data_IF_655077232203
#
_entry.id   IF_655077232203
#
_cell.length_a   1.000
_cell.length_b   1.000
_cell.length_c   1.000
_cell.angle_alpha   90.00
_cell.angle_beta   90.00
_cell.angle_gamma   90.00
#
_symmetry.space_group_name_H-M   'P 1'
#
loop_
_entity.id
_entity.type
_entity.pdbx_description
1 polymer ?
#
# COMPACT_ATOMS: atom_id res chain seq x y z
N UNK A 1 -9.87 -39.29 4.54
CA UNK A 1 -10.06 -40.35 3.41
C UNK A 1 -8.65 -40.99 3.90
N UNK A 2 -7.49 -40.35 3.52
CA UNK A 2 -6.26 -41.16 3.92
C UNK A 2 -6.28 -41.88 5.03
N UNK A 3 -6.99 -41.50 6.49
CA UNK A 3 -6.97 -42.50 7.53
C UNK A 3 -7.52 -43.72 6.84
N UNK A 4 -8.76 -43.91 6.82
CA UNK A 4 -9.67 -45.29 5.84
C UNK A 4 -9.06 -45.75 5.10
N UNK A 5 -8.06 -45.59 4.26
CA UNK A 5 -7.42 -46.36 3.25
C UNK A 5 -6.11 -46.85 3.72
N UNK A 6 -5.52 -46.47 4.80
CA UNK A 6 -4.36 -46.89 5.45
C UNK A 6 -4.82 -47.57 6.32
N UNK A 7 -6.13 -47.86 7.46
CA UNK A 7 -6.43 -48.60 8.02
C UNK A 7 -6.50 -49.70 7.09
N UNK A 8 -7.64 -49.74 6.28
CA UNK A 8 -7.84 -50.81 5.07
C UNK A 8 -6.45 -51.56 4.38
N UNK A 9 -5.22 -50.79 3.96
CA UNK A 9 -3.90 -51.34 3.65
C UNK A 9 -3.27 -52.01 4.73
N UNK A 10 -3.57 -51.47 6.05
CA UNK A 10 -2.73 -52.48 7.48
C UNK A 10 -4.00 -53.81 7.65
N UNK A 11 -4.96 -53.67 7.38
CA UNK A 11 -5.83 -54.67 7.81
C UNK A 11 -5.99 -55.85 6.67
N UNK A 12 -5.16 -55.27 5.18
CA UNK A 12 -4.83 -56.58 4.14
C UNK A 12 -3.91 -57.08 4.18
N UNK A 13 -2.55 -56.62 5.16
CA UNK A 13 -1.41 -57.32 5.02
C UNK A 13 -1.44 -58.64 6.10
N UNK A 14 -1.91 -58.81 7.20
CA UNK A 14 -2.39 -59.70 7.75
C UNK A 14 -3.16 -61.08 6.87
N UNK A 15 -4.25 -60.35 6.48
CA UNK A 15 -5.51 -61.16 5.51
C UNK A 15 -4.66 -61.92 4.25
N UNK A 16 -3.64 -60.91 3.83
CA UNK A 16 -2.71 -62.08 2.72
C UNK A 16 -2.02 -62.98 3.37
N UNK A 17 -1.35 -62.80 4.09
CA UNK A 17 -0.69 -64.20 5.18
C UNK A 17 -1.67 -65.18 5.52
N UNK A 18 -2.77 -64.76 5.97
CA UNK A 18 -3.74 -66.03 6.22
C UNK A 18 -4.02 -66.51 5.15
N UNK A 19 -4.30 -65.50 4.18
CA UNK A 19 -4.66 -66.92 3.09
C UNK A 19 -3.51 -67.37 2.13
N UNK A 20 -2.34 -67.02 2.31
CA UNK A 20 -1.13 -68.39 2.10
C UNK A 20 -0.55 -69.21 3.04
N UNK A 21 -1.31 -69.01 4.22
CA UNK A 21 -1.66 -70.37 5.07
C UNK A 21 -2.56 -71.89 4.67
N UNK A 22 -2.06 -72.63 4.04
CA UNK A 22 -2.77 -73.89 3.97
C UNK A 22 -4.16 -74.47 5.21
N UNK A 23 -5.29 -74.48 5.09
CA UNK A 23 -6.08 -75.27 6.19
C UNK A 23 -6.83 -74.62 7.13
N UNK A 24 -6.19 -72.86 7.11
CA UNK A 24 -6.77 -71.89 8.06
C UNK A 24 -8.05 -71.40 7.60
N UNK A 25 -8.27 -71.14 5.73
CA UNK A 25 -9.21 -70.86 5.92
C UNK A 25 -10.63 -71.67 5.99
N UNK A 26 -10.48 -72.77 5.75
CA UNK A 26 -11.25 -73.72 6.12
C UNK A 26 -12.73 -74.17 7.16
N UNK A 27 -11.42 -73.62 8.48
CA UNK A 27 -11.76 -73.67 10.02
C UNK A 27 -13.63 -72.55 10.24
N UNK A 28 -13.74 -72.89 11.06
CA UNK A 28 -14.84 -71.80 11.69
C UNK A 28 -14.53 -70.89 11.62
N UNK A 29 -13.47 -70.73 12.72
CA UNK A 29 -12.79 -69.41 12.95
C UNK A 29 -12.35 -68.20 11.72
N UNK A 30 -11.59 -68.94 10.87
CA UNK A 30 -11.03 -68.52 9.52
C UNK A 30 -11.68 -67.74 8.57
N UNK A 31 -13.38 -68.23 8.69
CA UNK A 31 -14.37 -67.84 7.82
C UNK A 31 -14.78 -66.48 8.84
N UNK A 32 -14.81 -66.87 9.24
CA UNK A 32 -15.69 -65.45 10.86
C UNK A 32 -14.76 -64.36 10.35
N UNK A 33 -13.07 -64.35 10.60
CA UNK A 33 -12.31 -63.46 10.33
C UNK A 33 -12.40 -63.18 8.69
N UNK A 34 -12.70 -63.50 7.86
CA UNK A 34 -12.74 -63.00 6.65
C UNK A 34 -14.06 -62.53 6.30
N UNK A 35 -14.83 -62.66 7.44
CA UNK A 35 -16.39 -62.09 7.40
C UNK A 35 -16.17 -60.81 7.71
N UNK A 36 -15.53 -60.88 9.16
CA UNK A 36 -15.21 -59.68 9.86
C UNK A 36 -14.51 -58.47 9.15
N UNK A 37 -13.15 -59.05 8.12
CA UNK A 37 -12.44 -58.11 7.15
C UNK A 37 -13.10 -57.61 6.33
N UNK A 38 -13.93 -58.50 5.39
CA UNK A 38 -15.09 -57.90 4.42
C UNK A 38 -16.14 -56.84 4.89
N UNK A 39 -16.21 -56.99 5.98
CA UNK A 39 -17.48 -55.88 6.20
C UNK A 39 -16.83 -54.67 6.95
N UNK A 40 -15.74 -55.44 7.84
CA UNK A 40 -14.78 -54.24 7.78
C UNK A 40 -14.37 -52.99 6.35
N UNK A 41 -14.11 -53.77 5.46
CA UNK A 41 -13.84 -53.03 4.43
C UNK A 41 -14.91 -52.28 3.96
N UNK A 42 -15.80 -53.20 3.67
CA UNK A 42 -17.27 -52.45 3.13
C UNK A 42 -17.63 -51.59 3.79
N UNK A 43 -17.41 -51.04 5.30
CA UNK A 43 -17.96 -50.11 6.35
C UNK A 43 -16.41 -48.78 5.69
N UNK A 44 -15.52 -49.18 5.46
CA UNK A 44 -14.20 -48.13 5.42
C UNK A 44 -14.94 -47.79 4.21
N UNK A 45 -15.09 -48.80 2.91
CA UNK A 45 -15.83 -47.76 1.89
C UNK A 45 -16.33 -47.19 1.87
N UNK A 46 -17.66 -47.13 2.64
CA UNK A 46 -18.86 -46.59 2.75
C UNK A 46 -18.74 -45.14 3.34
N UNK A 47 -17.89 -44.83 4.54
CA UNK A 47 -17.86 -44.45 4.85
C UNK A 47 -16.73 -43.18 4.18
N UNK A 48 -15.70 -43.12 3.26
CA UNK A 48 -15.07 -42.93 2.42
C UNK A 48 -15.62 -42.18 0.94
N UNK A 49 -16.75 -42.76 0.66
CA UNK A 49 -17.80 -42.41 -0.07
C UNK A 49 -18.47 -41.60 0.25
N UNK A 50 -19.20 -41.33 1.51
CA UNK A 50 -19.77 -40.52 2.00
C UNK A 50 -18.66 -39.50 2.64
N UNK A 51 -17.93 -39.44 3.02
CA UNK A 51 -17.19 -38.11 2.95
C UNK A 51 -16.82 -37.34 1.70
N UNK A 52 -16.67 -38.11 0.66
CA UNK A 52 -16.78 -37.36 -0.32
C UNK A 52 -18.03 -36.96 -1.13
N UNK A 53 -19.28 -37.58 -0.96
CA UNK A 53 -20.46 -36.93 -1.75
C UNK A 53 -20.64 -35.86 -0.53
N UNK A 54 -20.38 -35.26 0.96
CA UNK A 54 -20.18 -34.69 1.75
C UNK A 54 -19.37 -32.90 1.45
N UNK A 55 -18.21 -33.60 0.77
CA UNK A 55 -17.29 -32.31 0.45
C UNK A 55 -18.08 -32.36 -1.40
N UNK A 56 -18.62 -33.05 -1.85
CA UNK A 56 -18.95 -32.64 -3.16
C UNK A 56 -20.04 -31.09 -3.51
N UNK A 57 -21.23 -32.18 -2.20
CA UNK A 57 -22.27 -30.71 -1.82
C UNK A 57 -21.47 -29.61 -1.80
N UNK A 58 -20.92 -29.46 -0.73
CA UNK A 58 -20.10 -28.11 0.20
C UNK A 58 -19.83 -27.54 -1.11
N UNK A 59 -18.82 -28.09 -2.17
CA UNK A 59 -18.18 -27.75 -3.08
C UNK A 59 -18.89 -26.99 -4.11
N UNK A 60 -20.19 -27.91 -4.37
CA UNK A 60 -20.58 -27.32 -5.47
C UNK A 60 -21.49 -25.78 -5.60
N UNK A 61 -21.67 -26.16 -3.91
CA UNK A 61 -23.06 -24.44 -3.85
C UNK A 61 -21.61 -23.82 -3.63
N UNK A 62 -20.91 -23.87 -2.56
CA UNK A 62 -19.89 -22.68 -2.23
C UNK A 62 -18.81 -22.45 -2.88
N UNK A 63 -18.41 -23.20 -3.98
CA UNK A 63 -16.85 -22.72 -4.82
C UNK A 63 -17.44 -21.19 -5.76
N UNK A 64 -18.57 -21.08 -6.75
CA UNK A 64 -19.06 -20.57 -7.27
C UNK A 64 -19.23 -19.11 -6.47
N UNK A 65 -19.57 -19.11 -5.35
CA UNK A 65 -19.52 -17.75 -4.34
C UNK A 65 -18.12 -17.51 -3.86
N UNK A 66 -17.10 -18.19 -3.65
CA UNK A 66 -15.72 -17.92 -3.39
C UNK A 66 -14.96 -17.27 -4.82
N UNK A 67 -15.18 -17.77 -6.14
CA UNK A 67 -14.97 -17.32 -7.54
C UNK A 67 -15.70 -16.25 -7.93
N UNK A 68 -16.95 -15.57 -7.45
CA UNK A 68 -17.41 -14.53 -7.53
C UNK A 68 -17.45 -13.60 -6.60
N UNK A 69 -15.97 -13.57 -6.06
CA UNK A 69 -15.74 -12.31 -5.02
C UNK A 69 -15.42 -11.40 -6.23
N UNK A 70 -15.75 -10.24 -5.23
CA UNK A 70 -14.22 -9.25 -6.09
C UNK A 70 -13.15 -9.18 -5.62
N UNK A 71 -12.30 -8.54 -6.54
CA UNK A 71 -10.88 -9.02 -6.08
C UNK A 71 -10.31 -8.21 -4.95
N UNK A 72 -10.77 -7.15 -4.60
CA UNK A 72 -10.56 -5.79 -3.43
C UNK A 72 -11.86 -5.99 -2.65
N UNK A 73 -11.31 -5.27 -1.21
CA UNK A 73 -12.15 -4.88 -0.07
C UNK A 73 -11.73 -3.89 0.61
N UNK A 74 -12.17 -3.01 1.12
CA UNK A 74 -11.64 -2.02 2.14
C UNK A 74 -11.09 -2.73 3.50
N UNK A 75 -10.22 -1.89 3.48
CA UNK A 75 -8.90 -2.60 4.44
C UNK A 75 -9.97 -2.79 6.04
N UNK A 76 -11.01 -2.08 6.27
CA UNK A 76 -11.55 -1.80 7.57
C UNK A 76 -12.73 -2.99 7.86
N UNK A 77 -13.02 -3.77 6.73
CA UNK A 77 -13.79 -4.93 6.52
C UNK A 77 -13.40 -6.00 6.78
N UNK A 78 -14.11 -6.56 7.64
CA UNK A 78 -13.82 -7.43 8.74
C UNK A 78 -13.78 -8.98 8.04
N UNK A 79 -12.28 -9.32 7.47
CA UNK A 79 -12.01 -10.25 6.98
C UNK A 79 -12.04 -12.06 7.58
N UNK A 80 -13.59 -12.25 8.46
CA UNK A 80 -13.54 -13.65 9.14
C UNK A 80 -13.89 -14.86 7.89
N UNK A 81 -13.00 -15.77 8.53
CA UNK A 81 -12.49 -16.88 8.14
C UNK A 81 -13.88 -17.95 7.62
N UNK A 82 -14.73 -17.69 7.62
CA UNK A 82 -16.14 -18.13 6.38
C UNK A 82 -16.35 -17.31 6.08
N UNK A 83 -15.77 -17.26 4.94
CA UNK A 83 -16.42 -16.38 3.69
C UNK A 83 -17.56 -15.15 4.33
N UNK A 84 -17.48 -14.75 3.45
CA UNK A 84 -18.54 -13.52 3.54
C UNK A 84 -19.98 -13.47 4.21
N UNK A 85 -19.85 -13.39 4.95
CA UNK A 85 -21.23 -13.03 6.48
C UNK A 85 -21.55 -11.51 5.83
N UNK A 86 -21.92 -11.58 4.30
CA UNK A 86 -22.87 -10.76 4.89
C UNK A 86 -23.92 -10.81 6.34
N UNK A 87 -23.25 -10.16 7.20
CA UNK A 87 -24.25 -10.19 8.14
C UNK A 87 -25.36 -10.02 8.06
N UNK A 88 -26.87 -11.44 8.47
CA UNK A 88 -27.40 -10.92 8.68
C UNK A 88 -27.84 -9.55 9.22
N UNK A 89 -28.24 -8.58 8.58
CA UNK A 89 -27.82 -7.47 8.69
C UNK A 89 -27.23 -6.49 6.95
N UNK A 90 -28.45 -6.09 6.97
CA UNK A 90 -28.76 -5.26 5.81
C UNK A 90 -27.72 -4.42 5.21
N UNK A 91 -26.79 -3.54 6.52
CA UNK A 91 -26.35 -2.63 6.33
C UNK A 91 -24.91 -2.39 5.73
N UNK A 92 -24.00 -4.22 5.22
CA UNK A 92 -22.87 -3.90 4.90
C UNK A 92 -22.78 -4.30 3.25
N UNK A 93 -24.15 -4.77 2.49
CA UNK A 93 -24.01 -4.66 1.47
C UNK A 93 -24.46 -3.37 0.99
N UNK A 94 -25.22 -3.11 2.13
CA UNK A 94 -25.49 -1.15 1.81
C UNK A 94 -25.04 -0.43 1.74
N UNK A 95 -23.75 -0.75 2.41
CA UNK A 95 -21.98 0.47 2.17
C UNK A 95 -21.58 0.25 0.41
N UNK A 96 -21.36 -1.35 0.14
CA UNK A 96 -21.10 -1.36 -1.30
C UNK A 96 -21.98 -0.97 -2.31
N UNK A 97 -23.41 -0.94 -2.24
CA UNK A 97 -24.19 -0.85 -2.88
C UNK A 97 -24.69 1.39 -3.15
N UNK A 98 -24.06 1.92 -1.85
CA UNK A 98 -24.26 3.14 -1.67
C UNK A 98 -22.54 4.10 -1.47
N UNK A 99 -22.17 3.70 -2.30
CA UNK A 99 -20.31 4.11 -1.90
C UNK A 99 -20.50 5.52 -2.58
N UNK A 100 -20.93 5.90 -3.44
CA UNK A 100 -21.25 7.00 -4.04
C UNK A 100 -21.80 8.33 -2.87
N UNK A 101 -22.35 7.57 -1.95
CA UNK A 101 -22.61 9.12 -0.77
C UNK A 101 -21.65 8.68 0.07
N UNK A 102 -20.97 7.72 0.66
CA UNK A 102 -20.23 7.32 1.95
C UNK A 102 -18.75 7.80 1.49
N UNK A 103 -18.32 8.01 0.13
CA UNK A 103 -17.39 8.25 -0.39
C UNK A 103 -16.35 7.04 -0.16
N UNK A 104 -14.74 6.90 -0.93
CA UNK A 104 -13.95 6.12 -1.01
C UNK A 104 -13.38 5.45 0.25
N UNK A 105 -12.86 3.70 0.32
CA UNK A 105 -12.39 3.74 1.42
C UNK A 105 -10.93 3.92 1.68
N UNK A 106 -10.97 4.26 2.96
CA UNK A 106 -9.42 5.04 3.25
C UNK A 106 -8.15 4.17 3.10
N UNK A 107 -8.08 2.69 3.29
CA UNK A 107 -7.29 1.47 2.81
C UNK A 107 -8.10 0.73 2.04
N UNK A 108 -6.98 -0.10 1.06
CA UNK A 108 -8.08 -1.57 0.26
C UNK A 108 -6.75 -2.61 1.25
N UNK A 109 -7.67 -3.73 0.94
CA UNK A 109 -7.42 -4.82 1.10
C UNK A 109 -7.61 -6.14 0.35
N UNK A 110 -7.15 -7.02 -0.13
CA UNK A 110 -7.04 -8.28 -0.93
C UNK A 110 -8.38 -9.08 -0.11
N UNK A 111 -9.26 -9.56 -1.36
CA UNK A 111 -10.21 -10.22 -0.79
C UNK A 111 -10.55 -12.06 -1.53
N UNK A 112 -9.41 -12.16 -1.09
CA UNK A 112 -9.19 -13.94 -1.23
C UNK A 112 -9.44 -14.53 -0.38
N UNK A 113 -10.55 -15.92 -0.79
CA UNK A 113 -10.98 -16.79 0.01
C UNK A 113 -10.37 -17.88 0.75
N UNK A 114 -9.66 -17.86 2.04
CA UNK A 114 -8.60 -19.12 2.04
C UNK A 114 -9.33 -20.25 1.86
N UNK A 115 -10.71 -20.75 1.76
CA UNK A 115 -11.50 -22.11 1.66
C UNK A 115 -11.27 -22.10 -0.17
N UNK A 116 -10.68 -21.23 -0.67
CA UNK A 116 -10.41 -21.37 -2.07
C UNK A 116 -9.45 -22.57 -2.14
N UNK A 117 -8.09 -21.91 -1.88
CA UNK A 117 -7.08 -22.48 -1.24
C UNK A 117 -7.25 -23.95 -0.51
N UNK A 118 -8.13 -24.21 0.08
CA UNK A 118 -8.58 -25.46 0.95
C UNK A 118 -8.87 -26.39 -0.33
N UNK A 119 -9.84 -25.27 -1.38
CA UNK A 119 -10.50 -26.95 -1.75
C UNK A 119 -9.55 -26.74 -3.39
N UNK A 120 -8.60 -26.07 -3.70
CA UNK A 120 -7.40 -26.65 -4.75
C UNK A 120 -6.64 -27.47 -4.10
N UNK A 121 -6.54 -27.44 -2.81
CA UNK A 121 -5.57 -28.80 -1.78
C UNK A 121 -6.76 -29.86 -2.02
N UNK A 122 -7.60 -29.97 -1.55
CA UNK A 122 -8.30 -31.10 -1.78
C UNK A 122 -8.77 -31.83 -3.09
N UNK A 123 -9.06 -30.58 -4.02
CA UNK A 123 -8.87 -31.18 -5.36
C UNK A 123 -7.67 -32.68 -5.65
N UNK A 124 -6.58 -31.47 -5.31
CA UNK A 124 -5.49 -32.03 -5.97
C UNK A 124 -5.18 -33.90 -5.12
N UNK A 125 -5.71 -33.95 -3.63
CA UNK A 125 -5.58 -35.30 -2.52
C UNK A 125 -7.20 -36.21 -3.57
N UNK A 126 -7.97 -35.42 -3.79
CA UNK A 126 -9.27 -36.24 -4.34
C UNK A 126 -8.74 -36.98 -5.72
N UNK A 127 -7.61 -36.80 -6.32
CA UNK A 127 -7.22 -36.54 -7.77
C UNK A 127 -6.15 -38.13 -7.64
N UNK A 128 -4.82 -38.12 -6.37
CA UNK A 128 -4.48 -38.89 -6.06
C UNK A 128 -4.67 -40.35 -5.86
N UNK A 129 -6.07 -40.07 -4.93
CA UNK A 129 -7.51 -40.87 -5.00
C UNK A 129 -8.06 -41.67 -5.45
N UNK A 130 -7.94 -41.09 -6.69
CA UNK A 130 -8.73 -41.59 -7.87
C UNK A 130 -10.30 -41.63 -8.00
N UNK A 131 -10.66 -40.19 -7.53
CA UNK A 131 -12.21 -39.70 -7.56
C UNK A 131 -12.52 -38.95 -8.75
N UNK A 132 -13.68 -39.22 -9.12
CA UNK A 132 -13.97 -37.89 -9.99
C UNK A 132 -14.60 -36.74 -9.42
N UNK A 133 -14.20 -36.01 -9.93
CA UNK A 133 -14.63 -34.02 -9.16
C UNK A 133 -15.46 -33.17 -10.43
N UNK A 134 -16.38 -32.44 -9.66
CA UNK A 134 -17.24 -31.20 -10.83
C UNK A 134 -15.91 -30.77 -11.39
N UNK A 135 -16.18 -30.20 -12.53
CA UNK A 135 -15.44 -29.62 -13.79
C UNK A 135 -14.55 -28.34 -12.77
N UNK A 136 -15.73 -27.66 -12.50
CA UNK A 136 -15.39 -26.52 -11.99
C UNK A 136 -14.32 -26.33 -10.94
N UNK A 137 -14.05 -27.67 -10.01
CA UNK A 137 -13.09 -28.01 -9.15
C UNK A 137 -11.97 -27.96 -9.87
N UNK A 138 -12.51 -29.04 -10.79
CA UNK A 138 -11.18 -29.36 -11.59
C UNK A 138 -9.93 -27.99 -12.55
N UNK A 139 -11.07 -27.29 -13.30
CA UNK A 139 -10.49 -25.67 -13.66
C UNK A 139 -9.71 -24.53 -12.44
N UNK A 140 -10.44 -24.54 -11.24
CA UNK A 140 -9.79 -24.34 -10.11
C UNK A 140 -8.43 -24.36 -9.69
N UNK A 141 -8.44 -25.46 -9.44
CA UNK A 141 -7.23 -26.50 -9.21
C UNK A 141 -6.36 -26.26 -10.48
N UNK A 142 -6.62 -26.21 -11.85
CA UNK A 142 -5.52 -25.83 -12.82
C UNK A 142 -4.86 -24.78 -13.19
N UNK A 143 -6.15 -23.20 -12.28
CA UNK A 143 -5.52 -21.79 -12.17
C UNK A 143 -4.85 -22.03 -11.20
N UNK A 144 -4.17 -22.74 -10.17
CA UNK A 144 -3.66 -22.46 -8.92
C UNK A 144 -2.59 -20.96 -9.17
N UNK A 145 -1.43 -21.43 -10.10
CA UNK A 145 -0.50 -20.72 -10.32
C UNK A 145 -0.92 -19.51 -11.38
N UNK A 146 -2.04 -19.22 -11.56
CA UNK A 146 -2.40 -18.10 -11.94
C UNK A 146 -3.09 -17.36 -11.09
N UNK A 147 -3.70 -17.95 -9.63
CA UNK A 147 -4.09 -17.13 -8.57
C UNK A 147 -2.90 -16.60 -7.33
N UNK A 148 -1.95 -17.47 -7.97
CA UNK A 148 -0.71 -17.41 -6.27
C UNK A 148 -0.05 -16.14 -7.14
N UNK A 149 0.03 -16.08 -8.58
CA UNK A 149 0.93 -14.92 -9.29
C UNK A 149 -0.30 -13.45 -9.16
N UNK A 150 -1.82 -13.66 -9.38
CA UNK A 150 -2.64 -12.29 -9.12
C UNK A 150 -2.38 -12.14 -7.59
N UNK A 151 -2.78 -12.96 -6.67
CA UNK A 151 -2.39 -12.80 -5.34
C UNK A 151 -1.29 -11.98 -5.50
N UNK A 152 -0.33 -12.05 -5.19
CA UNK A 152 0.99 -11.59 -5.11
C UNK A 152 1.26 -9.89 -5.81
N UNK A 153 0.29 -10.00 -7.08
CA UNK A 153 0.35 -8.47 -7.79
C UNK A 153 -0.42 -7.55 -6.95
N UNK A 154 -1.30 -8.17 -6.79
CA UNK A 154 -2.39 -7.65 -5.96
C UNK A 154 -2.36 -6.87 -4.68
N UNK A 155 -1.61 -7.90 -3.86
CA UNK A 155 -1.31 -7.78 -2.65
C UNK A 155 0.33 -6.32 -2.72
N UNK A 156 0.73 -6.21 -4.17
CA UNK A 156 2.22 -5.00 -4.05
C UNK A 156 1.22 -4.03 -4.56
N UNK A 157 -0.18 -3.84 -5.33
CA UNK A 157 -0.53 -2.52 -5.46
C UNK A 157 -1.47 -2.24 -4.44
N UNK A 158 -2.00 -2.75 -3.63
CA UNK A 158 -2.56 -2.58 -2.26
C UNK A 158 -1.99 -2.09 -0.94
N UNK A 159 -0.53 -3.08 -1.19
CA UNK A 159 0.60 -1.95 0.05
C UNK A 159 1.40 -1.13 -0.46
N UNK A 160 1.21 -0.77 -2.21
CA UNK A 160 1.89 0.76 -2.30
C UNK A 160 0.84 1.87 -2.50
N UNK A 161 -0.80 1.84 -2.71
CA UNK A 161 -1.57 2.07 -2.56
C UNK A 161 -1.70 3.08 -0.75
N UNK A 162 -1.50 1.96 0.05
CA UNK A 162 -1.97 2.30 1.64
C UNK A 162 -0.24 2.89 1.49
N UNK A 163 0.78 2.33 1.33
CA UNK A 163 1.62 3.50 1.48
C UNK A 163 1.96 4.90 0.70
N UNK A 164 1.20 5.17 -0.31
CA UNK A 164 0.93 6.42 -0.88
C UNK A 164 0.37 7.15 -0.06
N UNK A 165 -1.27 6.74 0.46
CA UNK A 165 -1.96 7.41 0.74
C UNK A 165 -1.74 8.11 2.07
N UNK A 166 -0.92 7.03 3.13
CA UNK A 166 -0.68 7.07 4.39
C UNK A 166 0.45 8.55 4.43
N UNK A 167 1.61 8.77 3.38
CA UNK A 167 2.44 10.03 2.96
C UNK A 167 1.61 11.21 2.58
N UNK A 168 0.61 11.08 2.06
CA UNK A 168 -0.22 12.85 1.09
C UNK A 168 -0.77 13.30 2.85
N UNK A 169 -0.06 14.39 2.59
CA UNK A 169 -0.71 15.23 3.94
C UNK A 169 -1.80 15.88 2.62
N UNK A 170 -3.01 16.69 4.05
CA UNK A 170 -4.32 17.48 3.67
C UNK A 170 -4.07 18.12 2.49
N UNK A 171 -2.87 19.08 2.49
CA UNK A 171 -2.77 20.21 1.92
C UNK A 171 -2.25 19.34 0.29
N UNK A 172 -1.64 18.73 -0.13
CA UNK A 172 -1.00 17.80 -1.35
C UNK A 172 -2.54 17.07 -1.65
N UNK A 173 -3.39 16.31 -0.74
CA UNK A 173 -4.46 15.44 -1.08
C UNK A 173 -5.46 16.27 -1.64
N UNK A 174 -5.69 18.00 -1.36
CA UNK A 174 -6.21 19.01 -2.42
C UNK A 174 -5.62 19.34 -3.43
N UNK A 175 -4.36 19.45 -3.29
CA UNK A 175 -3.77 19.98 -4.73
C UNK A 175 -3.71 18.69 -5.90
N UNK A 176 -3.92 17.49 -5.26
CA UNK A 176 -3.46 15.85 -6.32
C UNK A 176 -5.22 15.50 -6.11
N UNK A 177 -6.15 16.37 -6.32
CA UNK A 177 -7.45 15.67 -5.94
C UNK A 177 -7.91 14.98 -7.32
N UNK A 178 -7.94 15.67 -8.40
CA UNK A 178 -8.28 15.17 -9.73
C UNK A 178 -7.18 14.13 -9.95
N UNK A 179 -6.39 14.03 -9.58
CA UNK A 179 -5.65 12.77 -9.93
C UNK A 179 -5.55 11.69 -9.19
N UNK A 180 -5.75 11.77 -7.63
CA UNK A 180 -6.42 10.50 -6.83
C UNK A 180 -7.73 9.98 -7.11
N UNK A 181 -8.44 11.31 -7.94
CA UNK A 181 -9.88 10.61 -8.49
C UNK A 181 -9.87 9.67 -9.84
N UNK A 182 -8.61 10.20 -10.75
CA UNK A 182 -8.45 9.33 -11.44
C UNK A 182 -8.01 7.92 -11.59
N UNK A 183 -6.87 7.91 -10.24
CA UNK A 183 -6.09 6.56 -9.45
C UNK A 183 -7.54 5.67 -9.08
N UNK A 184 -8.35 6.43 -8.29
CA UNK A 184 -9.55 5.80 -7.62
C UNK A 184 -10.57 5.21 -8.61
N UNK A 185 -10.78 5.87 -10.11
CA UNK A 185 -11.45 5.54 -11.34
C UNK A 185 -10.86 4.06 -11.86
N UNK A 186 -9.23 3.97 -11.79
CA UNK A 186 -8.47 2.92 -12.38
C UNK A 186 -8.78 1.86 -11.39
N UNK A 187 -8.65 1.82 -10.26
CA UNK A 187 -8.98 0.52 -9.51
C UNK A 187 -10.01 0.32 -8.77
N UNK A 188 -11.16 0.68 -9.28
CA UNK A 188 -12.79 1.10 -9.07
C UNK A 188 -13.09 -0.81 -9.83
N UNK A 189 -13.03 -1.06 -10.93
CA UNK A 189 -12.99 -2.19 -11.57
C UNK A 189 -12.39 -3.65 -10.40
N UNK A 190 -11.67 -3.65 -9.30
CA UNK A 190 -11.25 -4.71 -8.91
C UNK A 190 -12.05 -4.62 -7.64
N UNK A 191 -12.92 -3.88 -7.27
CA UNK A 191 -13.57 -3.51 -6.11
C UNK A 191 -15.12 -3.97 -6.72
N UNK A 192 -15.58 -3.78 -7.37
CA UNK A 192 -17.01 -4.17 -7.92
C UNK A 192 -17.20 -5.28 -9.27
N UNK A 193 -16.54 -4.91 -10.20
CA UNK A 193 -16.71 -5.67 -11.29
C UNK A 193 -15.75 -6.88 -11.57
N UNK A 194 -14.37 -6.78 -11.56
CA UNK A 194 -13.45 -7.86 -11.60
C UNK A 194 -13.88 -8.85 -10.32
N UNK A 195 -13.61 -10.39 -10.44
CA UNK A 195 -13.67 -11.42 -9.69
C UNK A 195 -12.65 -12.23 -10.31
N UNK A 196 -12.72 -13.59 -9.60
CA UNK A 196 -11.41 -14.33 -9.64
C UNK A 196 -11.74 -15.40 -11.11
N UNK A 197 -12.93 -15.10 -11.52
CA UNK A 197 -12.93 -15.70 -12.89
C UNK A 197 -13.14 -14.80 -14.11
N UNK A 198 -12.44 -13.56 -13.61
CA UNK A 198 -12.50 -12.75 -14.82
C UNK A 198 -11.46 -12.84 -15.41
N UNK A 199 -11.11 -12.79 -16.89
CA UNK A 199 -10.34 -13.37 -17.48
C UNK A 199 -9.32 -11.82 -18.28
N UNK A 200 -10.11 -10.38 -17.46
CA UNK A 200 -9.16 -9.16 -17.93
C UNK A 200 -8.14 -8.44 -16.46
N UNK A 201 -8.13 -10.06 -15.78
CA UNK A 201 -7.63 -9.66 -14.26
C UNK A 201 -5.87 -8.97 -15.09
N UNK A 202 -4.91 -9.40 -16.47
CA UNK A 202 -3.98 -9.38 -16.45
C UNK A 202 -3.78 -8.18 -16.60
N UNK A 203 -4.71 -7.52 -17.42
CA UNK A 203 -5.26 -5.79 -18.37
C UNK A 203 -5.04 -5.19 -17.29
N UNK A 204 -5.84 -5.39 -16.24
CA UNK A 204 -6.28 -4.99 -15.17
C UNK A 204 -4.82 -4.72 -14.20
N UNK A 205 -4.11 -5.60 -13.96
CA UNK A 205 -3.39 -5.26 -13.42
C UNK A 205 -1.68 -4.42 -13.67
N UNK A 206 -1.55 -4.73 -14.82
CA UNK A 206 -0.72 -3.76 -15.58
C UNK A 206 -1.23 -2.44 -15.78
N UNK A 207 -2.60 -1.88 -15.52
CA UNK A 207 -3.37 -0.64 -15.85
C UNK A 207 -3.34 -0.09 -14.14
N UNK A 208 -3.44 -0.87 -13.04
CA UNK A 208 -3.07 -0.30 -12.27
C UNK A 208 -1.72 -0.07 -11.25
N UNK A 209 -0.67 -1.14 -11.88
CA UNK A 209 0.53 -0.68 -11.65
C UNK A 209 1.11 0.55 -11.96
N UNK A 210 0.78 0.54 -13.53
CA UNK A 210 1.30 1.66 -14.25
C UNK A 210 0.14 3.27 -13.94
N UNK A 211 -0.72 3.08 -13.16
CA UNK A 211 -1.41 4.35 -13.34
C UNK A 211 -1.04 4.58 -11.32
N UNK A 212 0.08 3.46 -10.45
CA UNK A 212 0.27 4.39 -9.06
C UNK A 212 1.76 4.47 -9.13
N UNK A 213 2.14 3.42 -9.96
CA UNK A 213 3.50 4.37 -10.61
C UNK A 213 3.85 5.80 -10.93
N UNK A 214 2.56 6.25 -11.96
CA UNK A 214 2.57 7.54 -12.53
C UNK A 214 2.10 8.23 -11.36
N UNK A 215 1.31 7.97 -10.58
CA UNK A 215 0.92 8.58 -9.17
C UNK A 215 2.34 9.07 -8.27
N UNK A 216 2.82 7.99 -7.83
CA UNK A 216 3.93 8.01 -7.22
C UNK A 216 4.95 8.95 -7.73
N UNK A 217 5.13 9.00 -8.70
CA UNK A 217 6.45 9.26 -9.47
C UNK A 217 5.70 11.18 -9.38
N UNK A 218 4.46 11.30 -9.94
CA UNK A 218 4.00 13.06 -9.84
C UNK A 218 4.03 13.18 -8.33
N UNK A 219 3.66 12.21 -7.54
CA UNK A 219 3.56 12.50 -5.79
C UNK A 219 4.70 13.14 -5.60
N UNK A 220 6.27 12.17 -5.69
CA UNK A 220 7.46 12.22 -5.32
C UNK A 220 7.87 13.52 -5.83
N UNK A 221 7.61 13.82 -7.02
CA UNK A 221 8.12 15.14 -7.72
C UNK A 221 7.54 16.30 -6.95
N UNK A 222 6.37 16.35 -6.58
CA UNK A 222 5.92 17.44 -5.41
C UNK A 222 6.54 17.63 -4.43
N UNK A 223 6.29 16.75 -3.92
CA UNK A 223 7.00 16.71 -2.35
C UNK A 223 8.70 17.05 -2.98
N UNK A 224 9.43 16.78 -3.29
CA UNK A 224 10.72 17.19 -3.44
C UNK A 224 10.64 19.01 -3.87
N UNK A 225 9.95 19.43 -4.86
CA UNK A 225 9.77 20.42 -5.16
C UNK A 225 9.18 21.71 -4.00
N UNK A 226 8.49 21.10 -2.96
CA UNK A 226 8.22 21.37 -1.88
C UNK A 226 9.00 21.19 -0.88
N UNK A 227 9.86 20.46 -0.36
CA UNK A 227 10.65 20.19 0.48
C UNK A 227 11.90 21.47 -0.23
N UNK A 228 12.19 21.62 -1.54
CA UNK A 228 13.39 22.93 -2.37
C UNK A 228 12.89 24.50 -1.54
N UNK A 229 11.22 24.38 -2.03
CA UNK A 229 11.05 25.68 -1.39
C UNK A 229 11.24 26.21 0.37
N UNK A 230 11.00 24.77 0.79
CA UNK A 230 11.33 24.55 2.22
C UNK A 230 12.72 25.24 2.11
N UNK A 231 13.82 24.45 2.03
CA UNK A 231 15.20 24.55 1.99
C UNK A 231 15.55 26.05 1.65
N UNK A 232 14.77 27.10 0.66
CA UNK A 232 15.11 28.57 0.31
C UNK A 232 14.47 29.17 1.33
N UNK A 233 13.14 28.88 1.93
CA UNK A 233 12.88 30.03 2.94
C UNK A 233 13.38 29.80 4.19
N UNK A 234 13.59 28.74 4.25
CA UNK A 234 14.97 28.07 5.62
C UNK A 234 16.27 28.84 5.52
N UNK A 235 16.74 29.07 4.25
CA UNK A 235 18.27 30.21 4.08
C UNK A 235 17.41 31.47 4.27
N UNK A 236 16.08 32.08 3.79
CA UNK A 236 15.68 33.35 3.69
C UNK A 236 15.74 33.48 5.40
N UNK A 237 14.86 32.33 6.39
CA UNK A 237 14.38 32.95 8.17
C UNK A 237 15.65 32.73 8.14
N UNK A 238 17.00 31.82 8.09
CA UNK A 238 18.13 31.39 9.00
C UNK A 238 19.48 32.78 8.58
N UNK A 239 19.00 33.50 7.66
CA UNK A 239 20.22 34.20 7.33
C UNK A 239 20.67 35.52 8.24
N UNK A 240 21.34 36.10 8.47
CA UNK A 240 22.45 36.48 9.67
C UNK A 240 22.99 38.08 8.38
N UNK A 241 22.09 39.34 8.38
CA UNK A 241 22.79 40.35 7.31
C UNK A 241 23.81 41.39 8.16
N UNK A 242 23.95 41.10 9.39
CA UNK A 242 24.76 41.96 10.30
C UNK A 242 25.71 41.03 10.78
N UNK A 243 26.32 40.39 9.94
CA UNK A 243 28.07 40.05 10.11
C UNK A 243 29.13 40.87 10.94
N UNK A 244 29.72 41.14 12.17
CA UNK A 244 30.10 41.47 12.73
C UNK A 244 31.93 40.91 12.81
N UNK A 245 32.28 41.31 11.95
CA UNK A 245 33.69 40.59 11.94
C UNK A 245 34.29 40.91 13.23
N UNK A 246 34.58 39.92 14.26
CA UNK A 246 35.91 39.40 15.29
C UNK A 246 37.41 39.59 14.22
N UNK A 247 37.92 40.64 14.44
CA UNK A 247 39.30 40.73 13.72
C UNK A 247 40.08 38.99 13.66
N UNK A 248 40.30 38.99 12.71
CA UNK A 248 40.99 37.87 12.32
C UNK A 248 43.00 38.13 12.29
N UNK A 249 42.84 37.89 13.60
CA UNK A 249 44.65 37.79 14.33
C UNK A 249 45.49 38.89 13.97
N UNK A 250 45.23 39.83 13.05
CA UNK A 250 46.12 41.13 13.05
C UNK A 250 45.50 42.05 13.26
N UNK A 251 46.11 43.10 14.59
CA UNK A 251 46.26 44.07 15.57
C UNK A 251 45.69 45.49 14.86
N UNK A 252 44.91 45.65 14.11
CA UNK A 252 44.60 47.04 13.53
C UNK A 252 43.33 46.67 13.46
N UNK A 253 42.10 46.90 14.31
CA UNK A 253 40.91 47.44 13.94
C UNK A 253 40.48 47.95 12.92
N UNK A 254 39.66 47.61 12.38
CA UNK A 254 38.84 48.64 11.10
C UNK A 254 38.47 49.88 11.49
N UNK A 255 39.58 50.70 10.41
CA UNK A 255 38.81 52.05 10.86
C UNK A 255 37.04 52.35 10.63
N UNK A 256 36.06 53.23 11.43
CA UNK A 256 34.63 53.74 11.21
C UNK A 256 33.92 53.32 9.94
N UNK A 257 34.64 54.31 8.96
CA UNK A 257 34.40 54.35 7.59
C UNK A 257 34.91 52.79 7.12
N UNK A 258 36.13 52.08 7.12
CA UNK A 258 36.10 50.41 6.53
C UNK A 258 35.27 49.62 6.83
N UNK A 259 34.90 49.85 8.33
CA UNK A 259 34.21 49.12 8.77
C UNK A 259 32.98 48.80 8.74
N UNK A 260 32.17 50.06 8.38
CA UNK A 260 30.89 50.01 7.38
C UNK A 260 30.61 49.94 6.22
N UNK A 261 32.00 50.33 5.38
CA UNK A 261 32.24 49.63 4.05
C UNK A 261 32.23 48.03 3.82
N UNK A 262 32.90 47.75 4.55
CA UNK A 262 32.77 45.95 4.17
C UNK A 262 31.61 45.57 5.05
N UNK A 263 30.88 46.09 6.19
CA UNK A 263 29.68 45.40 6.46
C UNK A 263 28.69 45.78 5.37
N UNK A 264 28.30 46.82 5.05
CA UNK A 264 27.92 47.52 3.96
C UNK A 264 28.16 46.70 2.64
N UNK A 265 29.16 45.87 2.20
CA UNK A 265 29.45 45.28 1.06
C UNK A 265 28.81 43.66 1.41
N UNK A 266 29.38 43.10 2.47
CA UNK A 266 28.59 41.88 2.68
C UNK A 266 26.96 42.14 2.89
N UNK A 267 26.65 42.95 3.50
CA UNK A 267 25.11 43.00 3.58
C UNK A 267 24.98 42.56 2.13
N UNK A 268 25.17 43.51 0.98
CA UNK A 268 24.73 43.66 0.09
C UNK A 268 24.93 42.22 -0.75
N UNK A 269 25.46 41.11 -0.79
CA UNK A 269 26.39 40.41 -1.39
C UNK A 269 25.04 39.45 -0.39
N UNK A 270 24.74 39.32 0.93
CA UNK A 270 23.80 38.41 1.76
C UNK A 270 22.44 38.53 1.44
N UNK A 271 22.38 40.02 1.06
CA UNK A 271 21.09 40.09 -0.05
C UNK A 271 20.70 39.74 -1.09
N UNK A 272 21.66 39.82 -1.93
CA UNK A 272 21.75 39.47 -3.28
C UNK A 272 21.52 37.76 -3.38
N UNK A 273 22.01 36.73 -2.07
CA UNK A 273 22.04 35.47 -2.47
C UNK A 273 20.25 35.03 -1.47
N UNK A 274 19.89 36.01 -0.96
CA UNK A 274 18.73 36.56 -0.06
C UNK A 274 17.50 35.88 -1.20
N UNK A 275 17.78 37.31 -1.94
CA UNK A 275 16.95 37.77 -4.03
C UNK A 275 16.93 36.41 -4.68
N UNK A 276 18.48 35.72 -4.66
CA UNK A 276 18.23 34.68 -5.78
C UNK A 276 17.91 33.24 -5.25
N UNK A 277 17.91 33.20 -3.68
CA UNK A 277 16.92 32.23 -3.70
C UNK A 277 15.65 32.11 -3.32
N UNK A 278 14.74 33.45 -3.54
CA UNK A 278 13.59 33.84 -3.63
C UNK A 278 13.26 33.60 -5.12
N UNK A 279 14.14 34.05 -6.11
CA UNK A 279 13.81 33.76 -7.52
C UNK A 279 13.76 32.51 -7.69
N UNK A 280 14.11 31.41 -7.43
CA UNK A 280 14.54 29.95 -6.80
C UNK A 280 12.51 29.14 -6.85
N UNK A 281 12.09 30.15 -5.82
CA UNK A 281 11.10 29.34 -5.51
C UNK A 281 9.76 29.82 -6.81
N UNK A 282 9.95 30.47 -7.47
CA UNK A 282 8.74 30.83 -8.46
C UNK A 282 9.18 29.73 -9.67
N UNK A 283 10.33 29.02 -10.00
CA UNK A 283 10.20 28.03 -11.14
C UNK A 283 9.56 26.82 -10.04
N UNK A 284 9.69 25.97 -9.04
CA UNK A 284 9.28 25.41 -7.91
C UNK A 284 8.13 25.20 -8.10
N UNK A 285 7.41 26.47 -7.84
CA UNK A 285 5.84 25.98 -8.01
C UNK A 285 5.21 26.35 -9.66
N UNK A 286 5.98 26.93 -10.49
CA UNK A 286 5.75 27.21 -12.33
C UNK A 286 5.76 25.44 -11.91
N UNK A 287 6.83 24.66 -11.90
CA UNK A 287 6.84 23.08 -11.96
C UNK A 287 5.91 22.38 -11.56
N UNK A 288 5.20 22.44 -10.15
CA UNK A 288 4.14 21.85 -9.59
C UNK A 288 2.89 22.33 -10.20
N UNK A 289 2.66 23.65 -10.60
CA UNK A 289 1.39 23.73 -11.76
C UNK A 289 2.05 22.75 -13.16
N UNK A 290 2.57 22.31 -13.58
CA UNK A 290 3.22 22.12 -15.13
C UNK A 290 2.61 20.42 -14.78
N UNK A 291 3.27 19.88 -13.60
CA UNK A 291 3.04 18.97 -13.06
C UNK A 291 1.06 18.24 -12.58
N UNK A 292 0.52 19.10 -11.82
CA UNK A 292 -0.53 18.84 -11.63
C UNK A 292 -1.51 19.08 -12.78
N UNK A 293 -1.57 20.42 -13.74
CA UNK A 293 -2.42 21.11 -14.31
C UNK A 293 -2.03 20.95 -15.57
N UNK A 294 -0.89 20.99 -16.09
CA UNK A 294 -0.25 21.12 -17.41
C UNK A 294 -0.42 22.94 -17.96
N UNK A 295 -0.38 23.55 -16.84
CA UNK A 295 -0.15 24.86 -17.49
C UNK A 295 1.80 25.00 -16.53
N UNK A 296 2.01 25.76 -16.67
CA UNK A 296 3.37 26.95 -16.14
C UNK A 296 2.77 28.29 -15.88
N UNK A 297 1.95 28.65 -15.69
CA UNK A 297 1.58 30.39 -15.80
C UNK A 297 1.65 31.23 -14.58
N UNK A 298 2.01 30.19 -13.61
CA UNK A 298 1.96 30.78 -11.92
C UNK A 298 1.07 31.24 -11.41
N UNK A 299 -0.43 31.89 -12.19
CA UNK A 299 -1.58 31.84 -12.20
C UNK A 299 -2.73 31.12 -12.39
N UNK A 300 -2.68 29.29 -12.26
CA UNK A 300 -3.29 28.95 -12.67
C UNK A 300 -4.64 28.48 -10.75
N UNK A 301 -5.83 29.55 -11.27
CA UNK A 301 -6.64 29.42 -10.30
C UNK A 301 -7.06 27.83 -9.69
N UNK A 302 -6.26 26.83 -9.83
CA UNK A 302 -6.71 25.37 -9.36
C UNK A 302 -5.56 25.47 -8.14
N UNK A 303 -4.94 25.99 -8.01
CA UNK A 303 -3.61 25.99 -7.01
C UNK A 303 -3.78 26.97 -6.40
N UNK A 304 -4.54 28.42 -6.83
CA UNK A 304 -4.78 29.64 -5.78
C UNK A 304 -4.91 29.37 -3.79
N UNK A 305 -5.37 28.49 -3.28
CA UNK A 305 -5.15 27.55 -2.37
C UNK A 305 -3.51 27.34 -2.07
N UNK A 306 -2.78 26.79 -2.83
CA UNK A 306 -1.96 26.11 -3.00
C UNK A 306 -0.86 27.15 -2.99
N UNK A 307 -0.60 27.88 -3.67
CA UNK A 307 0.09 29.15 -3.83
C UNK A 307 0.04 30.51 -2.54
N UNK A 308 -1.43 30.69 -2.26
CA UNK A 308 -1.48 31.40 -0.53
C UNK A 308 -0.52 30.53 0.65
N UNK A 309 -0.71 29.30 0.32
CA UNK A 309 -0.30 28.63 1.66
C UNK A 309 1.73 29.06 1.61
N UNK A 310 2.07 28.86 0.12
CA UNK A 310 3.26 29.46 0.57
C UNK A 310 3.71 30.65 0.28
N UNK A 311 2.82 31.80 0.10
CA UNK A 311 3.40 32.85 0.33
C UNK A 311 2.98 32.97 1.53
N UNK A 312 2.23 32.87 2.50
CA UNK A 312 2.04 32.79 3.81
C UNK A 312 2.99 32.41 4.37
N UNK A 313 3.65 31.46 4.20
CA UNK A 313 5.02 30.61 4.97
C UNK A 313 6.33 31.49 4.31
N UNK A 314 6.43 32.16 3.24
CA UNK A 314 7.65 32.85 3.02
C UNK A 314 7.46 34.02 3.53
N UNK A 315 5.93 34.72 3.83
CA UNK A 315 5.93 36.18 4.28
C UNK A 315 6.24 35.65 5.58
N UNK A 316 5.71 34.73 6.93
CA UNK A 316 6.10 33.84 8.14
C UNK A 316 7.62 34.15 8.01
N UNK A 317 8.39 33.38 7.09
CA UNK A 317 10.50 33.36 7.36
C UNK A 317 10.79 34.65 6.82
N UNK A 318 10.37 35.81 6.52
CA UNK A 318 10.67 37.05 6.49
C UNK A 318 11.23 38.09 7.41
N UNK A 319 9.36 37.49 8.37
CA UNK A 319 9.19 37.92 9.84
C UNK A 319 9.91 37.85 10.50
N UNK A 320 10.63 36.43 10.50
CA UNK A 320 11.20 35.29 11.87
C UNK A 320 12.79 36.36 11.55
N UNK A 321 13.55 36.28 9.87
CA UNK A 321 14.11 36.91 9.89
C UNK A 321 14.70 38.27 10.54
N UNK A 322 13.84 39.19 9.92
CA UNK A 322 13.59 40.61 10.43
C UNK A 322 13.69 40.89 11.86
N UNK A 323 13.16 39.89 12.88
CA UNK A 323 12.56 40.00 14.08
C UNK A 323 14.10 39.67 14.94
N UNK A 324 14.65 38.19 13.91
CA UNK A 324 15.94 37.82 14.60
C UNK A 324 16.96 38.88 14.33
N UNK A 325 17.10 39.16 13.26
CA UNK A 325 18.15 40.33 12.44
C UNK A 325 17.84 41.55 14.14
N UNK A 326 17.03 42.20 14.25
CA UNK A 326 16.93 43.03 15.18
C UNK A 326 17.31 43.19 16.80
N UNK A 327 16.93 41.48 16.76
CA UNK A 327 16.86 41.12 18.21
C UNK A 327 18.91 40.59 18.46
N UNK A 328 19.13 40.50 17.40
CA UNK A 328 20.75 40.11 17.37
C UNK A 328 21.54 41.55 17.41
N UNK A 329 21.13 42.57 16.65
CA UNK A 329 21.66 43.77 16.58
C UNK A 329 21.58 44.66 18.07
N UNK A 330 20.16 44.41 18.44
CA UNK A 330 19.77 44.89 20.17
C UNK A 330 21.17 44.02 21.33
N UNK A 331 21.09 42.92 20.52
CA UNK A 331 22.51 42.43 21.54
C UNK A 331 23.52 42.44 21.49
N UNK A 332 24.07 43.34 20.58
CA UNK A 332 25.28 43.51 19.93
C UNK A 332 25.90 44.70 20.74
N UNK A 333 24.89 45.77 20.30
CA UNK A 333 24.78 47.03 21.02
C UNK A 333 25.00 47.04 22.05
N UNK A 334 24.84 46.36 23.03
CA UNK A 334 24.59 46.09 24.00
C UNK A 334 25.93 45.43 24.83
N UNK A 335 26.29 44.45 24.14
CA UNK A 335 27.90 43.77 24.30
C UNK A 335 28.82 44.74 24.61
N UNK A 336 30.08 44.20 25.22
CA UNK A 336 31.19 44.70 25.98
C UNK A 336 32.50 44.83 24.88
N UNK A 337 31.87 44.22 23.55
CA UNK A 337 33.09 43.99 22.63
C UNK A 337 33.60 45.16 21.78
N UNK A 338 34.76 45.48 21.80
CA UNK A 338 35.35 46.40 20.95
C UNK A 338 35.23 46.47 19.44
N UNK A 339 34.44 46.78 18.69
CA UNK A 339 33.95 46.46 17.60
C UNK A 339 34.62 47.28 16.55
N UNK A 340 35.16 48.45 16.60
CA UNK A 340 35.56 49.42 15.79
C UNK A 340 36.62 50.47 16.81
N UNK A 341 37.76 51.08 15.80
CA UNK A 341 38.24 51.89 16.91
C UNK A 341 38.09 53.47 15.82
N UNK A 342 38.10 54.43 17.18
CA UNK A 342 37.55 55.87 16.74
C UNK A 342 38.69 56.50 16.99
N UNK A 343 39.56 56.57 16.23
CA UNK A 343 40.58 57.63 16.09
C UNK A 343 40.23 59.09 16.12
N UNK A 344 40.55 60.02 17.09
CA UNK A 344 40.38 61.07 17.61
C UNK A 344 40.84 62.17 16.47
#
# INVERSE_FOLDING_TARGET
MHWARSLLGQAKQPMLRFHQTEGMLLSTAGKEAVCRYVELARRLRAFEVSLFERWLKETEHLLPTYIHRPLLCPANAVIMNQGYVITEGSEKIQWLLQWEENGWPEGLALNFAAQLQEVITEVKQLEQLGFDFPELARNVALQEDEYHRTIQELQQIVKRYNQVFNRLSDPENKLLHHHVSELRRKLRPGLFRLNWSSLAIPDYLTCCHNALSNFELLLNQVQRSAENILSNLHLIESANLFKFQTSSGKNDLPDVNEFFKMTAQQREADVEQLVCAWWEVSPLLMKIESLVVGSSTGCSPALADYYSHWEKQAYKSLVTMVFREVSMENRAAVSPSKLVEIKA
#
